data_IF_912718961819
#
_entry.id   IF_912718961819
#
_cell.length_a   1.000
_cell.length_b   1.000
_cell.length_c   1.000
_cell.angle_alpha   90.00
_cell.angle_beta   90.00
_cell.angle_gamma   90.00
#
_symmetry.space_group_name_H-M   'P 1'
#
loop_
_entity.id
_entity.type
_entity.pdbx_description
1 polymer ?
#
# COMPACT_ATOMS: atom_id res chain seq x y z
N UNK A 1 13.07 12.01 -10.32
CA UNK A 1 13.66 12.92 -11.23
C UNK A 1 12.98 13.69 -11.68
N UNK A 2 12.00 13.28 -12.26
CA UNK A 2 10.85 13.99 -12.47
C UNK A 2 10.66 14.99 -11.70
N UNK A 3 9.99 15.27 -10.66
CA UNK A 3 9.68 16.16 -9.36
C UNK A 3 10.75 16.60 -9.07
N UNK A 4 12.01 16.99 -9.07
CA UNK A 4 12.70 17.54 -9.31
C UNK A 4 13.07 18.82 -10.57
N UNK A 5 12.84 17.91 -11.52
CA UNK A 5 12.63 18.99 -13.09
C UNK A 5 12.01 20.00 -12.82
N UNK A 6 10.65 19.31 -12.41
CA UNK A 6 9.15 19.96 -12.33
C UNK A 6 9.32 21.35 -10.99
N UNK A 7 10.48 21.53 -10.08
CA UNK A 7 10.72 22.07 -8.84
C UNK A 7 11.79 23.14 -9.71
N UNK A 8 13.04 22.68 -10.77
CA UNK A 8 14.12 23.42 -11.22
C UNK A 8 15.00 22.85 -9.75
N UNK A 9 15.18 21.79 -9.40
CA UNK A 9 16.25 20.93 -8.02
C UNK A 9 16.86 19.82 -9.01
N UNK A 10 16.67 19.75 -10.16
CA UNK A 10 17.31 18.61 -10.99
C UNK A 10 18.88 18.49 -10.80
N UNK A 11 19.66 19.61 -10.81
CA UNK A 11 21.25 19.78 -10.35
C UNK A 11 21.80 19.65 -8.55
N UNK A 12 20.52 19.22 -8.02
CA UNK A 12 20.90 18.77 -6.60
C UNK A 12 20.97 17.66 -6.42
N UNK A 13 21.84 16.88 -6.34
CA UNK A 13 22.42 15.07 -6.30
C UNK A 13 22.21 14.93 -4.72
N UNK A 14 22.58 16.09 -4.00
CA UNK A 14 22.49 15.55 -2.47
C UNK A 14 21.52 15.23 -2.26
N UNK A 15 20.68 16.43 -2.19
CA UNK A 15 18.64 16.57 -1.77
C UNK A 15 18.42 14.88 -3.01
N UNK A 16 18.25 14.75 -3.83
CA UNK A 16 17.94 13.81 -4.59
C UNK A 16 18.57 12.08 -4.06
N UNK A 17 19.67 11.91 -3.60
CA UNK A 17 19.97 10.63 -2.29
C UNK A 17 19.57 11.08 -0.99
N UNK A 18 19.26 11.95 -0.82
CA UNK A 18 18.41 11.90 0.49
C UNK A 18 16.91 11.87 0.57
N UNK A 19 16.56 11.95 -0.61
CA UNK A 19 14.93 11.94 -0.73
C UNK A 19 14.74 10.30 -1.16
N UNK A 20 15.63 9.42 -2.55
CA UNK A 20 15.70 8.42 -2.18
C UNK A 20 15.80 7.41 -0.73
N UNK A 21 17.15 8.13 -0.12
CA UNK A 21 17.21 7.18 1.25
C UNK A 21 16.19 7.49 2.64
N UNK A 22 15.13 8.19 2.12
CA UNK A 22 13.88 8.03 3.03
C UNK A 22 13.19 7.08 2.94
N UNK A 23 13.23 5.99 1.76
CA UNK A 23 12.84 4.80 1.91
C UNK A 23 12.81 3.95 3.20
N UNK A 24 14.41 4.40 3.37
CA UNK A 24 14.53 3.32 4.25
C UNK A 24 14.88 3.93 5.94
N UNK A 25 14.13 5.07 6.48
CA UNK A 25 13.38 5.55 7.26
C UNK A 25 12.36 5.63 7.44
N UNK A 26 11.38 5.22 6.99
CA UNK A 26 9.85 5.22 7.64
C UNK A 26 9.63 4.61 8.51
N UNK A 27 8.30 5.28 8.54
CA UNK A 27 8.03 4.89 10.26
C UNK A 27 6.43 4.67 10.02
N UNK A 28 5.81 3.48 11.35
CA UNK A 28 4.43 3.87 10.57
C UNK A 28 3.61 4.32 11.52
N UNK A 29 2.98 5.04 10.73
CA UNK A 29 1.38 5.31 11.75
C UNK A 29 1.20 4.96 13.71
N UNK A 30 0.94 5.78 14.15
CA UNK A 30 0.47 5.21 15.51
C UNK A 30 -0.49 4.42 15.48
N UNK A 31 -1.32 4.42 15.09
CA UNK A 31 -2.51 3.04 14.83
C UNK A 31 -1.89 1.83 14.21
N UNK A 32 -1.23 1.43 13.22
CA UNK A 32 -0.70 0.76 12.59
C UNK A 32 -0.68 -0.72 13.34
N UNK A 33 0.68 -0.48 14.23
CA UNK A 33 1.12 -1.85 15.10
C UNK A 33 -0.33 -2.50 15.25
N UNK A 34 -1.00 -1.56 16.20
CA UNK A 34 -2.44 -1.97 17.02
C UNK A 34 -3.75 -2.46 16.07
N UNK A 35 -3.56 -1.73 15.12
CA UNK A 35 -4.64 -2.42 14.03
C UNK A 35 -3.94 -4.03 12.78
N UNK A 36 -3.04 -3.90 13.00
CA UNK A 36 -2.29 -5.32 12.38
C UNK A 36 -2.73 -6.44 13.39
N UNK A 37 -2.30 -6.32 15.08
CA UNK A 37 -1.91 -7.06 15.45
C UNK A 37 -3.90 -7.31 16.27
N UNK A 38 -4.34 -6.01 15.87
CA UNK A 38 -6.14 -7.22 15.91
C UNK A 38 -6.37 -8.21 15.04
N UNK A 39 -6.10 -7.46 13.39
CA UNK A 39 -6.27 -8.50 12.59
C UNK A 39 -5.74 -10.14 12.65
N UNK A 40 -4.26 -9.82 13.17
CA UNK A 40 -3.56 -11.21 13.09
C UNK A 40 -3.99 -12.55 13.86
N UNK A 41 -4.79 -11.72 15.27
CA UNK A 41 -5.22 -12.13 16.02
C UNK A 41 -6.41 -12.61 15.86
N UNK A 42 -7.15 -12.49 15.07
CA UNK A 42 -8.39 -12.78 14.41
C UNK A 42 -8.07 -14.05 13.16
N UNK A 43 -6.92 -14.36 13.08
CA UNK A 43 -6.66 -15.11 11.62
C UNK A 43 -6.37 -14.06 10.49
N UNK A 44 -6.43 -13.03 10.58
CA UNK A 44 -6.43 -12.57 8.65
C UNK A 44 -4.99 -12.83 8.37
N UNK A 45 -4.51 -12.79 7.24
CA UNK A 45 -3.58 -12.42 6.72
C UNK A 45 -3.37 -11.22 6.22
N UNK A 46 -2.18 -10.72 6.68
CA UNK A 46 -1.93 -9.22 6.07
C UNK A 46 -0.36 -9.10 5.10
N UNK A 47 -0.71 -8.39 4.27
CA UNK A 47 0.41 -8.17 3.08
C UNK A 47 1.06 -6.76 2.90
N UNK A 48 1.40 -6.42 2.66
CA UNK A 48 2.28 -5.47 1.60
C UNK A 48 2.01 -5.84 0.11
N UNK A 49 1.57 -5.08 -0.93
CA UNK A 49 1.04 -5.05 -2.23
C UNK A 49 1.73 -3.96 -3.21
N UNK A 50 2.93 -3.27 -3.62
CA UNK A 50 4.06 -2.42 -4.34
C UNK A 50 4.21 -2.22 -5.38
N UNK A 51 4.67 -1.14 -5.84
CA UNK A 51 5.77 -1.07 -6.83
C UNK A 51 6.99 -0.73 -6.46
N UNK A 52 7.07 -0.73 -5.15
CA UNK A 52 8.68 -0.59 -4.65
C UNK A 52 9.73 -1.82 -4.98
N UNK A 53 10.74 -1.71 -5.23
CA UNK A 53 11.49 -2.94 -5.50
C UNK A 53 11.85 -3.94 -4.08
N UNK A 54 11.83 -5.36 -3.74
CA UNK A 54 11.86 -5.80 -2.66
C UNK A 54 13.19 -5.40 -1.45
N UNK A 55 14.46 -4.75 -1.91
CA UNK A 55 15.34 -4.30 -1.18
C UNK A 55 14.41 -2.91 -0.26
N UNK A 56 13.91 -1.70 -0.97
CA UNK A 56 13.06 -0.71 -0.45
C UNK A 56 11.94 -1.26 0.62
N UNK A 57 11.44 -2.34 -0.14
CA UNK A 57 10.28 -2.90 0.72
C UNK A 57 10.81 -3.32 2.10
N UNK A 58 11.68 -4.07 1.86
CA UNK A 58 12.52 -4.68 3.32
C UNK A 58 12.52 -3.72 4.15
N UNK A 59 13.90 -2.22 3.79
CA UNK A 59 14.42 -1.63 4.65
C UNK A 59 12.80 -0.91 5.00
N UNK A 60 12.11 -0.05 4.85
CA UNK A 60 11.10 0.63 4.84
C UNK A 60 10.42 -0.22 6.19
N UNK A 61 10.13 -1.59 5.99
CA UNK A 61 9.41 -2.55 6.57
C UNK A 61 10.20 -2.97 8.25
N UNK A 62 11.05 -2.48 7.99
CA UNK A 62 11.89 -3.09 8.93
C UNK A 62 12.27 -1.71 9.88
N UNK A 63 12.51 -0.62 9.39
CA UNK A 63 12.73 0.66 10.15
C UNK A 63 11.19 1.05 10.64
N UNK A 64 9.82 0.70 9.79
CA UNK A 64 8.93 0.74 10.61
C UNK A 64 8.42 -0.15 11.90
N UNK A 65 9.02 -1.37 12.14
CA UNK A 65 9.07 -2.39 13.59
C UNK A 65 8.17 -3.04 12.66
N UNK A 66 7.84 -3.14 11.21
CA UNK A 66 6.44 -4.00 10.99
C UNK A 66 6.97 -5.72 10.54
N UNK A 67 7.84 -6.52 11.03
CA UNK A 67 8.57 -7.69 10.07
C UNK A 67 7.46 -8.56 10.65
N UNK A 68 7.32 -8.63 12.22
CA UNK A 68 6.38 -9.33 12.75
C UNK A 68 5.29 -9.11 12.38
N UNK A 69 4.51 -8.59 11.73
CA UNK A 69 3.32 -7.83 11.55
C UNK A 69 2.67 -8.27 10.31
N UNK A 70 3.82 -8.24 9.38
CA UNK A 70 3.15 -8.97 7.79
C UNK A 70 3.28 -10.28 7.48
N UNK A 71 2.45 -10.89 6.84
CA UNK A 71 2.50 -12.38 6.14
C UNK A 71 3.30 -12.48 5.12
N UNK A 72 3.40 -11.47 4.05
CA UNK A 72 3.98 -11.18 2.85
C UNK A 72 4.42 -9.29 2.52
N UNK A 73 5.69 -9.41 1.79
CA UNK A 73 5.91 -8.41 1.30
C UNK A 73 6.00 -8.55 -0.37
N UNK A 74 4.97 -8.15 -0.80
CA UNK A 74 4.55 -8.69 -2.48
C UNK A 74 5.68 -7.42 -3.68
N UNK A 75 6.30 -7.30 -4.33
CA UNK A 75 6.97 -6.65 -5.03
C UNK A 75 6.48 -6.22 -6.69
N UNK A 76 6.56 -5.71 -7.21
CA UNK A 76 5.87 -6.17 -9.02
C UNK A 76 7.08 -6.48 -9.46
N UNK A 77 8.28 -6.06 -8.98
CA UNK A 77 9.83 -6.60 -9.69
C UNK A 77 10.00 -7.77 -10.15
N UNK A 78 8.91 -9.01 -9.46
CA UNK A 78 8.97 -10.62 -9.91
C UNK A 78 7.95 -10.56 -11.15
N UNK A 79 7.32 -9.60 -11.77
CA UNK A 79 6.34 -9.85 -12.83
C UNK A 79 6.70 -8.82 -13.65
N UNK A 80 7.66 -7.67 -13.12
CA UNK A 80 8.20 -6.73 -14.50
C UNK A 80 6.91 -6.04 -14.92
N UNK A 81 6.03 -5.72 -14.31
CA UNK A 81 4.74 -4.75 -14.54
C UNK A 81 4.14 -3.96 -13.10
N UNK A 82 3.59 -2.72 -13.47
CA UNK A 82 3.41 -1.79 -12.21
C UNK A 82 2.00 -1.74 -11.72
N UNK A 83 1.56 -1.26 -11.02
CA UNK A 83 -0.16 -1.07 -10.42
C UNK A 83 -0.10 -0.16 -11.89
N UNK A 84 -1.24 0.30 -11.98
CA UNK A 84 -2.66 -0.80 -12.00
C UNK A 84 -2.56 -1.67 -13.02
N UNK A 85 -1.85 -2.26 -13.46
CA UNK A 85 -2.19 -3.42 -14.38
C UNK A 85 -2.58 -4.78 -13.20
N UNK A 86 -3.56 -5.45 -14.05
CA UNK A 86 -4.14 -6.48 -13.60
C UNK A 86 -3.69 -7.41 -12.81
N UNK A 87 -2.44 -7.87 -13.43
CA UNK A 87 -1.23 -8.77 -12.69
C UNK A 87 -0.73 -8.88 -12.05
N UNK A 88 -0.91 -7.71 -10.85
CA UNK A 88 -0.21 -7.10 -10.10
C UNK A 88 -1.02 -7.38 -8.45
N UNK A 89 -2.71 -7.27 -9.26
CA UNK A 89 -3.28 -7.61 -7.97
C UNK A 89 -3.44 -9.50 -8.44
N UNK A 90 -3.66 -10.00 -9.05
CA UNK A 90 -3.57 -11.27 -9.26
C UNK A 90 -2.45 -11.92 -8.64
N UNK A 91 -1.53 -11.33 -8.11
CA UNK A 91 -0.31 -11.81 -7.15
C UNK A 91 -0.68 -12.00 -5.79
N UNK A 92 -1.99 -11.50 -5.15
CA UNK A 92 -2.37 -11.72 -3.70
C UNK A 92 -3.28 -12.96 -3.63
N UNK A 93 -4.01 -13.18 -4.79
CA UNK A 93 -4.63 -14.82 -4.87
C UNK A 93 -3.67 -15.88 -5.32
N UNK A 94 -2.54 -15.42 -6.13
CA UNK A 94 -1.47 -16.48 -6.33
C UNK A 94 -0.71 -17.02 -4.97
N UNK A 95 -0.36 -15.69 -3.83
CA UNK A 95 0.18 -16.03 -3.27
C UNK A 95 -0.48 -16.89 -1.87
N UNK A 96 -1.87 -16.34 -1.59
CA UNK A 96 -2.44 -16.79 -0.33
C UNK A 96 -3.70 -17.92 -0.68
N UNK A 97 -3.93 -18.14 -1.92
CA UNK A 97 -4.73 -18.94 -2.30
C UNK A 97 -6.39 -18.50 -1.89
N UNK A 98 -6.60 -17.39 -1.96
CA UNK A 98 -7.58 -16.64 -1.59
C UNK A 98 -8.36 -16.22 -3.27
N UNK A 99 -9.91 -15.84 -2.95
CA UNK A 99 -10.91 -15.30 -4.36
C UNK A 99 -10.49 -13.61 -3.87
N UNK A 100 -11.15 -13.03 -4.66
CA UNK A 100 -10.93 -11.20 -5.06
C UNK A 100 -11.89 -11.08 -3.64
N UNK A 101 -12.87 -11.62 -3.43
CA UNK A 101 -14.54 -11.36 -2.59
C UNK A 101 -13.47 -11.27 -1.34
N UNK A 102 -12.09 -12.51 -1.03
CA UNK A 102 -11.48 -12.38 0.46
C UNK A 102 -10.90 -11.30 1.13
N UNK A 103 -10.30 -10.28 -0.08
CA UNK A 103 -9.41 -9.48 -0.18
C UNK A 103 -9.83 -8.12 0.31
N UNK A 104 -9.62 -7.58 1.82
CA UNK A 104 -9.61 -6.26 1.59
C UNK A 104 -7.91 -5.48 1.18
N UNK A 105 -8.54 -4.38 0.33
CA UNK A 105 -7.49 -3.75 -0.42
C UNK A 105 -7.21 -2.37 0.54
N UNK A 106 -6.22 -1.78 0.95
CA UNK A 106 -6.55 -0.41 1.45
C UNK A 106 -5.19 0.42 0.92
N UNK A 107 -5.39 1.57 0.61
CA UNK A 107 -4.18 2.40 -0.31
C UNK A 107 -4.15 3.91 0.69
N UNK A 108 -3.30 4.26 0.50
CA UNK A 108 -3.25 6.09 0.24
C UNK A 108 -3.68 6.69 -1.02
N UNK A 109 -3.27 5.87 -2.00
CA UNK A 109 -3.87 6.62 -3.15
C UNK A 109 -4.87 6.33 -4.05
N UNK A 110 -5.95 7.27 -4.05
CA UNK A 110 -7.37 7.30 -4.38
C UNK A 110 -7.11 6.25 -5.78
N UNK A 111 -6.57 6.81 -6.84
CA UNK A 111 -6.21 6.16 -8.28
C UNK A 111 -5.78 4.57 -7.75
N UNK A 112 -5.24 3.71 -7.08
CA UNK A 112 -4.82 2.47 -6.48
C UNK A 112 -6.19 1.95 -6.21
N UNK A 113 -6.73 2.42 -5.35
CA UNK A 113 -7.83 2.09 -4.37
C UNK A 113 -8.89 1.74 -5.44
N UNK A 114 -9.26 3.05 -6.76
CA UNK A 114 -10.02 2.69 -7.38
C UNK A 114 -10.09 1.77 -8.33
N UNK A 115 -8.44 1.32 -8.67
CA UNK A 115 -8.15 0.19 -9.65
C UNK A 115 -8.26 -1.19 -9.03
N UNK A 116 -8.33 -1.07 -8.21
CA UNK A 116 -8.28 -2.53 -6.74
C UNK A 116 -9.50 -2.67 -6.72
N UNK A 117 -10.84 -1.47 -6.76
CA UNK A 117 -11.96 -1.76 -6.90
C UNK A 117 -12.54 -2.42 -8.18
N UNK A 118 -11.47 -2.05 -8.65
CA UNK A 118 -12.24 -2.42 -10.50
C UNK A 118 -11.70 -3.54 -10.99
N UNK A 119 -10.75 -4.42 -10.42
CA UNK A 119 -10.10 -5.50 -10.38
C UNK A 119 -11.19 -6.38 -9.44
N UNK A 120 -11.55 -5.88 -8.57
CA UNK A 120 -12.71 -7.10 -7.77
C UNK A 120 -12.65 -7.15 -6.44
N UNK A 121 -11.69 -6.22 -5.87
CA UNK A 121 -11.55 -6.38 -4.33
C UNK A 121 -12.21 -5.53 -3.33
N UNK A 122 -12.37 -5.63 -2.51
CA UNK A 122 -13.11 -4.74 -1.24
C UNK A 122 -11.92 -3.87 -1.22
N UNK A 123 -12.40 -2.08 -1.33
CA UNK A 123 -11.19 -1.12 -0.72
C UNK A 123 -11.74 -0.53 0.05
N UNK A 124 -10.57 -0.05 0.30
CA UNK A 124 -10.43 1.33 1.21
C UNK A 124 -10.05 2.03 1.01
N UNK A 125 -9.61 3.42 0.66
CA UNK A 125 -9.03 4.73 0.41
C UNK A 125 -8.37 5.16 1.78
N UNK A 126 -7.66 5.38 2.39
CA UNK A 126 -6.72 6.13 3.11
C UNK A 126 -6.40 7.49 2.97
N UNK A 127 -7.70 8.63 3.29
CA UNK A 127 -7.43 9.75 2.73
C UNK A 127 -7.14 10.79 3.90
N UNK A 128 -6.12 10.72 4.33
CA UNK A 128 -5.75 11.32 5.31
C UNK A 128 -5.96 13.03 5.07
N UNK A 129 -5.11 13.64 4.00
CA UNK A 129 -5.19 14.60 3.59
C UNK A 129 -6.31 15.48 2.64
N UNK A 130 -7.22 14.64 3.22
CA UNK A 130 -8.76 15.27 2.07
C UNK A 130 -8.69 15.64 0.62
N UNK A 131 -7.83 14.51 0.03
CA UNK A 131 -7.65 14.81 -1.43
C UNK A 131 -8.67 14.56 -1.97
N UNK A 132 -9.17 15.53 -3.26
CA UNK A 132 -10.35 15.41 -3.91
C UNK A 132 -10.36 14.11 -4.74
N UNK A 133 -11.16 13.14 -4.97
CA UNK A 133 -11.77 11.91 -5.41
C UNK A 133 -11.52 11.87 -6.84
N UNK A 134 -10.37 11.17 -7.56
CA UNK A 134 -10.17 10.56 -8.73
C UNK A 134 -11.57 10.21 -9.81
N UNK A 135 -11.45 10.86 -10.63
CA UNK A 135 -12.14 10.82 -11.89
C UNK A 135 -11.53 9.60 -12.55
N UNK A 136 -11.93 8.15 -11.97
CA UNK A 136 -12.09 6.97 -12.81
C UNK A 136 -13.40 6.40 -12.87
N UNK A 137 -13.33 4.99 -13.92
CA UNK A 137 -14.55 4.78 -13.82
C UNK A 137 -14.86 3.85 -12.82
N UNK A 138 -13.88 3.40 -11.68
CA UNK A 138 -14.10 2.65 -10.51
C UNK A 138 -13.60 4.07 -9.03
N UNK A 139 -14.14 3.25 -8.30
CA UNK A 139 -14.23 4.21 -6.95
C UNK A 139 -14.05 3.29 -5.75
N UNK A 140 -13.07 3.10 -4.38
CA UNK A 140 -12.77 2.90 -3.50
C UNK A 140 -14.69 2.92 -2.54
N UNK A 141 -15.12 1.45 -2.22
CA UNK A 141 -15.89 1.09 -1.59
C UNK A 141 -16.10 1.82 -0.42
N UNK A 142 -14.86 2.40 0.14
CA UNK A 142 -14.86 3.23 1.80
C UNK A 142 -13.55 4.14 1.57
N UNK A 143 -13.95 5.18 2.10
CA UNK A 143 -12.84 6.49 2.60
C UNK A 143 -12.52 6.71 3.78
N UNK A 144 -11.73 6.31 4.37
CA UNK A 144 -11.33 6.23 5.51
C UNK A 144 -10.13 7.48 5.91
N UNK A 145 -9.91 8.42 7.19
CA UNK A 145 -9.03 9.44 7.24
C UNK A 145 -7.86 8.63 8.10
N UNK A 146 -8.27 7.57 8.72
CA UNK A 146 -6.81 6.51 8.89
C UNK A 146 -7.12 5.51 9.09
N UNK A 147 -6.42 4.49 9.36
CA UNK A 147 -6.71 2.76 9.34
C UNK A 147 -7.21 2.16 10.93
N UNK A 148 -7.71 2.71 11.48
CA UNK A 148 -8.41 2.62 13.04
C UNK A 148 -9.55 1.80 12.82
N UNK A 149 -10.40 1.72 11.41
CA UNK A 149 -11.33 1.18 11.27
C UNK A 149 -11.43 0.27 10.60
N UNK A 150 -10.13 -0.29 10.03
CA UNK A 150 -10.16 -1.38 8.87
C UNK A 150 -9.95 -2.46 9.65
N UNK A 151 -9.98 -2.87 11.17
CA UNK A 151 -10.40 -4.47 11.73
C UNK A 151 -11.87 -4.32 11.88
N UNK A 152 -12.56 -3.29 12.16
CA UNK A 152 -14.06 -2.98 12.21
C UNK A 152 -14.52 -3.19 10.09
N UNK A 153 -13.86 -3.02 9.40
CA UNK A 153 -14.47 -3.79 7.54
C UNK A 153 -13.91 -4.84 7.46
N UNK A 154 -12.85 -5.48 8.26
CA UNK A 154 -12.72 -6.90 8.07
C UNK A 154 -13.57 -7.85 8.53
N UNK A 155 -14.78 -7.26 9.97
CA UNK A 155 -14.74 -7.96 10.38
C UNK A 155 -15.14 -8.39 11.97
N UNK A 156 -13.99 -8.22 12.24
CA UNK A 156 -13.39 -8.31 13.82
C UNK A 156 -13.87 -7.11 14.63
#
# INVERSE_FOLDING_TARGET
DFALEALGLQKDAELRERLLSLYWELQAFDEVPAMLASLKSNGFNTAILSNGSPDMLDGAVRSAGLSDSLDAVLSVQSIDVFKPDIRVYDMVGAHFGCTKEQVLFVSSNGWDAAAASGYGFTTAWVNRADDPVDRLPWTAQHTLQDLTDIPTLAGV
#
